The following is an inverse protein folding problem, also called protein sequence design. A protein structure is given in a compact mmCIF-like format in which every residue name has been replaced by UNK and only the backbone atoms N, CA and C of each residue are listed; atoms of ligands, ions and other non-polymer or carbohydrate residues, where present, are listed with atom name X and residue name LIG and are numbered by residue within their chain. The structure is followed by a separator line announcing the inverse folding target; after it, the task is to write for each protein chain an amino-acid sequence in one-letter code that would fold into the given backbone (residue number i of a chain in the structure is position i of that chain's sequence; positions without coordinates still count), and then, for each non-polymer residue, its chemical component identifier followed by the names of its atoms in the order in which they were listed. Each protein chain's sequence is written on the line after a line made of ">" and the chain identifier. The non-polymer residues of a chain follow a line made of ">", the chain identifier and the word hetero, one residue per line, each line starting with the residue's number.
data_IF_140977450060
#
_entry.id   IF_140977450060
#
_cell.length_a   1.000
_cell.length_b   1.000
_cell.length_c   1.000
_cell.angle_alpha   90.00
_cell.angle_beta   90.00
_cell.angle_gamma   90.00
#
_symmetry.space_group_name_H-M   'P 1'
#
loop_
_entity.id
_entity.type
_entity.pdbx_description
1 polymer ?
#
# COMPACT_ATOMS: atom_id res chain seq x y z
N UNK A 1 -27.12 5.89 -8.05
CA UNK A 1 -27.61 7.40 -8.10
C UNK A 1 -29.21 7.29 -8.39
N UNK A 2 -29.53 6.86 -9.66
CA UNK A 2 -30.62 7.25 -10.23
C UNK A 2 -32.04 6.12 -9.37
N UNK A 3 -31.30 5.21 -8.91
CA UNK A 3 -32.28 4.49 -8.08
C UNK A 3 -32.97 5.17 -6.63
N UNK A 4 -31.83 5.73 -6.00
CA UNK A 4 -31.91 7.06 -4.59
C UNK A 4 -32.13 7.86 -5.61
N UNK A 5 -32.52 8.92 -6.37
CA UNK A 5 -32.71 9.67 -6.52
C UNK A 5 -34.57 10.00 -7.16
N UNK A 6 -34.84 8.47 -7.36
CA UNK A 6 -36.20 7.85 -7.97
C UNK A 6 -36.87 7.64 -6.28
N UNK A 7 -36.53 6.79 -5.65
CA UNK A 7 -36.96 6.54 -4.01
C UNK A 7 -36.80 7.97 -3.72
N UNK A 8 -35.94 8.84 -3.24
CA UNK A 8 -36.88 10.55 -2.62
C UNK A 8 -37.48 11.25 -3.70
N UNK A 9 -37.27 11.19 -5.04
CA UNK A 9 -38.45 12.05 -5.75
C UNK A 9 -39.99 11.11 -5.56
N UNK A 10 -40.46 9.75 -5.79
CA UNK A 10 -41.02 9.35 -5.66
C UNK A 10 -42.16 9.06 -4.18
N UNK A 11 -41.83 8.94 -3.03
CA UNK A 11 -41.80 8.37 -1.68
C UNK A 11 -41.24 9.18 -0.83
N UNK A 12 -40.38 10.68 -1.07
CA UNK A 12 -39.97 11.13 0.37
C UNK A 12 -41.04 12.50 0.36
N UNK A 13 -40.84 12.83 2.02
CA UNK A 13 -41.85 14.11 2.36
C UNK A 13 -41.10 15.04 1.68
N UNK A 14 -41.52 16.48 1.94
CA UNK A 14 -41.29 17.73 1.63
C UNK A 14 -40.01 17.80 2.01
N UNK A 15 -39.95 17.80 3.70
CA UNK A 15 -38.76 17.66 4.64
C UNK A 15 -37.25 17.14 4.25
N UNK A 16 -37.98 15.85 4.08
CA UNK A 16 -36.82 14.32 3.29
C UNK A 16 -36.00 15.05 2.45
N UNK A 17 -36.78 15.35 1.30
CA UNK A 17 -36.27 15.74 0.15
C UNK A 17 -35.34 17.43 0.23
N UNK A 18 -35.43 17.99 1.12
CA UNK A 18 -34.81 19.47 1.28
C UNK A 18 -33.37 19.27 2.03
N UNK A 19 -33.50 17.94 3.23
CA UNK A 19 -32.43 17.86 3.49
C UNK A 19 -31.73 16.89 2.26
N UNK A 20 -31.96 15.94 1.43
CA UNK A 20 -31.46 15.30 1.01
C UNK A 20 -31.01 16.29 -0.01
N UNK A 21 -31.87 16.93 -0.66
CA UNK A 21 -30.83 18.18 -2.14
C UNK A 21 -29.78 18.31 -1.51
N UNK A 22 -29.68 19.33 0.00
CA UNK A 22 -28.63 19.67 0.63
C UNK A 22 -27.34 18.52 0.67
N UNK A 23 -27.35 18.11 1.11
CA UNK A 23 -26.58 16.81 1.50
C UNK A 23 -26.21 16.39 -0.35
N UNK A 24 -26.84 16.29 -1.00
CA UNK A 24 -26.61 15.62 -2.86
C UNK A 24 -25.73 16.52 -3.40
N UNK A 25 -26.26 18.13 -3.13
CA UNK A 25 -25.34 19.82 -3.46
C UNK A 25 -23.73 19.80 -2.83
N UNK A 26 -23.67 19.46 -1.28
CA UNK A 26 -22.77 19.37 -0.65
C UNK A 26 -21.68 18.31 -1.32
N UNK A 27 -22.25 16.64 -0.93
CA UNK A 27 -21.17 15.81 -1.81
C UNK A 27 -21.05 15.88 -3.09
N UNK A 28 -22.00 16.20 -4.03
CA UNK A 28 -21.50 16.02 -5.60
C UNK A 28 -20.77 17.81 -5.76
N UNK A 29 -20.42 19.25 -5.12
CA UNK A 29 -19.84 19.84 -5.31
C UNK A 29 -17.84 19.30 -4.78
N UNK A 30 -17.85 18.42 -3.65
CA UNK A 30 -16.81 17.72 -3.11
C UNK A 30 -16.19 17.06 -4.03
N UNK A 31 -17.25 16.45 -4.89
CA UNK A 31 -17.02 15.54 -6.20
C UNK A 31 -16.42 16.09 -7.61
N UNK A 32 -17.16 17.13 -7.91
CA UNK A 32 -17.44 17.73 -8.94
C UNK A 32 -16.17 19.02 -9.52
N UNK A 33 -15.96 19.46 -8.16
CA UNK A 33 -14.95 20.72 -8.35
C UNK A 33 -13.53 20.33 -8.58
N UNK A 34 -13.08 19.57 -7.89
CA UNK A 34 -11.89 18.77 -8.09
C UNK A 34 -11.95 18.28 -9.50
N UNK A 35 -12.71 17.36 -10.05
CA UNK A 35 -13.05 17.18 -11.27
C UNK A 35 -13.01 18.27 -12.69
N UNK A 36 -13.76 18.78 -12.15
CA UNK A 36 -13.85 20.54 -13.22
C UNK A 36 -12.56 21.13 -13.51
N UNK A 37 -11.93 21.45 -12.14
CA UNK A 37 -11.10 22.17 -12.08
C UNK A 37 -9.68 20.80 -13.02
N UNK A 38 -9.68 19.92 -12.48
CA UNK A 38 -8.57 19.34 -13.16
C UNK A 38 -8.88 18.86 -14.49
N UNK A 39 -9.88 19.01 -14.90
CA UNK A 39 -10.17 19.46 -16.38
C UNK A 39 -9.90 20.47 -16.69
N UNK A 40 -9.72 21.38 -16.66
CA UNK A 40 -9.48 22.64 -16.79
C UNK A 40 -8.05 23.33 -16.90
N UNK A 41 -7.52 22.85 -16.25
CA UNK A 41 -5.45 22.97 -15.72
C UNK A 41 -5.51 21.65 -15.96
N UNK A 42 -4.92 21.12 -16.78
CA UNK A 42 -4.03 20.15 -17.13
C UNK A 42 -2.68 19.90 -16.51
N UNK A 43 -2.22 20.40 -15.31
CA UNK A 43 -1.10 20.58 -14.54
C UNK A 43 -1.22 20.20 -12.84
N UNK A 44 -2.18 19.91 -12.60
CA UNK A 44 -2.13 19.90 -11.26
C UNK A 44 -3.62 19.07 -10.83
N UNK A 45 -2.67 17.69 -10.13
CA UNK A 45 -3.49 16.33 -9.77
C UNK A 45 -4.57 16.95 -8.17
N UNK A 46 -5.49 17.57 -8.38
CA UNK A 46 -6.73 18.34 -8.11
C UNK A 46 -7.54 16.59 -7.71
N UNK A 47 -7.43 16.00 -8.07
CA UNK A 47 -8.36 14.67 -7.64
C UNK A 47 -7.65 13.68 -6.49
N UNK A 48 -7.01 13.69 -5.81
CA UNK A 48 -6.62 13.49 -4.64
C UNK A 48 -7.82 12.32 -3.83
N UNK A 49 -7.99 11.53 -3.58
CA UNK A 49 -8.75 10.28 -2.97
C UNK A 49 -8.88 10.99 -1.54
N UNK A 50 -7.98 11.64 -0.98
CA UNK A 50 -8.19 12.46 0.33
C UNK A 50 -8.98 13.87 0.30
N UNK A 51 -8.79 14.13 -0.33
CA UNK A 51 -9.97 15.99 -1.19
C UNK A 51 -11.39 15.27 -1.60
N UNK A 52 -11.77 13.92 -1.41
CA UNK A 52 -13.30 13.18 -1.52
C UNK A 52 -14.11 12.67 -0.05
N UNK A 53 -12.53 13.08 0.80
CA UNK A 53 -13.28 11.96 2.32
C UNK A 53 -14.61 13.32 2.84
N UNK A 54 -14.40 14.29 2.70
CA UNK A 54 -15.13 15.41 3.43
C UNK A 54 -16.88 14.94 2.78
N UNK A 55 -16.96 14.28 1.49
CA UNK A 55 -18.13 13.63 0.46
C UNK A 55 -19.00 12.91 1.48
N UNK A 56 -18.15 11.93 1.57
CA UNK A 56 -18.59 10.61 2.13
C UNK A 56 -19.55 11.03 3.19
N UNK A 57 -19.69 11.84 4.14
CA UNK A 57 -21.11 11.96 5.20
C UNK A 57 -22.03 13.14 4.61
N UNK A 58 -22.29 13.65 3.84
CA UNK A 58 -23.29 14.20 2.84
C UNK A 58 -24.00 12.82 2.49
N UNK A 59 -23.13 12.35 1.18
CA UNK A 59 -23.65 11.30 0.36
C UNK A 59 -24.25 10.17 1.33
N UNK A 60 -23.45 9.49 2.74
CA UNK A 60 -24.26 8.77 3.70
C UNK A 60 -25.43 9.55 3.92
N UNK A 61 -25.61 10.52 4.08
CA UNK A 61 -26.82 11.32 4.10
C UNK A 61 -28.21 10.69 3.72
N UNK A 62 -27.41 11.35 2.22
CA UNK A 62 -28.29 11.36 0.66
C UNK A 62 -28.81 9.54 0.95
N UNK A 63 -27.85 8.86 0.67
CA UNK A 63 -28.36 7.21 0.51
C UNK A 63 -29.42 6.62 2.03
N UNK A 64 -28.86 7.37 2.88
CA UNK A 64 -29.77 7.24 4.51
C UNK A 64 -30.76 7.86 4.64
N UNK A 65 -31.44 8.51 4.09
CA UNK A 65 -32.61 9.58 3.32
C UNK A 65 -33.40 8.69 2.29
N UNK A 66 -32.60 7.94 1.68
CA UNK A 66 -33.52 7.56 0.44
C UNK A 66 -34.09 5.83 0.67
N UNK A 67 -32.81 5.46 1.72
CA UNK A 67 -33.17 4.63 2.72
C UNK A 67 -34.51 4.42 3.31
N UNK A 68 -34.85 5.63 3.98
CA UNK A 68 -35.58 5.87 5.05
C UNK A 68 -37.35 6.91 4.78
N UNK A 69 -37.21 6.47 3.34
CA UNK A 69 -38.29 6.33 2.69
C UNK A 69 -39.65 6.23 3.09
N UNK A 70 -40.68 6.77 3.93
CA UNK A 70 -41.76 6.17 4.19
C UNK A 70 -42.77 5.74 2.88
N UNK A 71 -43.03 6.06 2.01
CA UNK A 71 -44.01 5.15 0.87
C UNK A 71 -43.11 4.65 0.33
N UNK A 72 -42.12 4.23 0.06
CA UNK A 72 -41.42 3.10 -0.54
C UNK A 72 -39.95 1.97 0.20
N UNK A 73 -41.05 1.90 1.51
CA UNK A 73 -40.21 1.46 2.87
C UNK A 73 -39.62 0.09 2.91
N UNK A 74 -40.40 -1.12 1.87
CA UNK A 74 -39.94 -1.86 1.59
C UNK A 74 -38.71 -1.77 0.43
N UNK A 75 -38.36 -0.87 -0.15
CA UNK A 75 -37.32 -0.65 -1.63
C UNK A 75 -36.64 0.06 -1.01
N UNK A 76 -36.82 1.11 0.15
CA UNK A 76 -35.90 1.59 0.94
C UNK A 76 -34.82 0.73 1.60
N UNK A 77 -35.63 -0.13 2.29
CA UNK A 77 -35.11 -1.70 3.18
C UNK A 77 -34.12 -2.30 2.53
N UNK A 78 -34.67 -2.72 1.29
CA UNK A 78 -33.99 -3.76 -0.03
C UNK A 78 -32.41 -2.67 0.05
N UNK A 79 -32.46 -1.68 -0.31
CA UNK A 79 -31.54 -0.88 -0.84
C UNK A 79 -30.89 -0.94 0.69
N UNK A 80 -31.28 -0.58 1.77
CA UNK A 80 -30.29 -0.53 2.89
C UNK A 80 -29.79 -1.94 3.29
N UNK A 81 -30.41 -2.79 3.35
CA UNK A 81 -30.21 -4.82 3.39
C UNK A 81 -28.55 -5.11 2.56
N UNK A 82 -28.96 -4.53 0.97
CA UNK A 82 -27.82 -4.68 -0.05
C UNK A 82 -26.65 -3.88 -0.20
N UNK A 83 -26.70 -2.82 0.75
CA UNK A 83 -25.58 -2.00 1.30
C UNK A 83 -24.78 -2.43 2.20
N UNK A 84 -25.89 -3.06 3.45
CA UNK A 84 -25.16 -3.36 4.49
C UNK A 84 -24.70 -4.47 3.86
N UNK A 85 -25.49 -5.87 3.05
CA UNK A 85 -24.53 -6.70 2.73
C UNK A 85 -23.04 -6.60 1.82
N UNK A 86 -22.81 -5.21 0.98
CA UNK A 86 -21.88 -5.24 0.44
C UNK A 86 -21.08 -4.70 1.43
N UNK A 87 -21.08 -3.98 2.02
CA UNK A 87 -20.57 -3.41 3.72
C UNK A 87 -19.65 -4.34 3.97
N UNK A 88 -20.42 -5.07 4.56
CA UNK A 88 -19.59 -6.47 5.30
C UNK A 88 -19.16 -7.52 4.24
N UNK A 89 -19.98 -7.60 3.00
CA UNK A 89 -18.41 -8.30 2.30
C UNK A 89 -17.55 -7.56 2.01
N UNK A 90 -17.19 -6.08 1.84
CA UNK A 90 -15.89 -5.76 1.58
C UNK A 90 -14.44 -5.58 2.90
N UNK A 91 -15.77 -5.89 4.12
CA UNK A 91 -14.95 -5.38 5.37
C UNK A 91 -14.28 -7.26 5.42
N UNK A 92 -15.42 -8.18 5.33
CA UNK A 92 -14.58 -9.00 5.09
C UNK A 92 -13.87 -9.52 4.24
N UNK A 93 -13.02 -9.18 2.54
CA UNK A 93 -12.66 -9.20 2.09
C UNK A 93 -11.59 -8.48 2.83
N UNK A 94 -11.32 -7.35 3.16
CA UNK A 94 -9.79 -6.76 3.80
C UNK A 94 -9.80 -7.13 4.95
N UNK A 95 -10.23 -7.82 5.91
CA UNK A 95 -10.00 -8.96 6.92
C UNK A 95 -9.09 -10.14 6.41
N UNK A 96 -9.71 -10.52 5.64
CA UNK A 96 -9.07 -12.09 5.54
C UNK A 96 -8.10 -12.47 4.25
N UNK A 97 -7.86 -10.88 3.70
CA UNK A 97 -7.18 -10.74 2.37
C UNK A 97 -5.80 -9.57 3.08
N UNK A 98 -4.87 -10.47 3.13
CA UNK A 98 -3.61 -9.09 4.06
C UNK A 98 -2.91 -8.13 2.71
N UNK A 99 -3.66 -8.86 1.33
CA UNK A 99 -3.63 -7.54 0.47
C UNK A 99 -4.19 -6.02 0.20
N UNK A 100 -5.27 -6.70 1.03
CA UNK A 100 -6.00 -5.42 1.06
C UNK A 100 -5.56 -4.45 2.12
N UNK A 101 -4.78 -5.28 3.22
CA UNK A 101 -4.40 -4.97 4.13
C UNK A 101 -3.48 -3.57 4.17
N UNK A 102 -2.66 -2.55 5.03
CA UNK A 102 -1.74 -2.11 5.20
C UNK A 102 -0.63 -2.92 5.30
N UNK A 103 0.80 -2.42 4.36
CA UNK A 103 1.56 -3.89 3.77
C UNK A 103 2.06 -3.41 5.37
N UNK A 104 2.64 -4.76 5.79
CA UNK A 104 3.41 -5.05 7.02
C UNK A 104 5.19 -4.39 7.01
N UNK A 105 5.02 -3.52 6.78
CA UNK A 105 6.84 -2.89 6.72
C UNK A 105 7.89 -2.88 8.35
N UNK A 106 6.92 -2.82 9.54
CA UNK A 106 7.60 -3.40 10.47
C UNK A 106 8.44 -5.09 10.68
N UNK A 107 7.93 -6.05 10.53
CA UNK A 107 7.75 -7.18 10.18
C UNK A 107 9.34 -7.47 9.34
N UNK A 108 8.77 -6.66 7.79
CA UNK A 108 10.28 -6.22 6.59
C UNK A 108 10.91 -5.92 7.38
N UNK A 109 11.21 -4.42 8.24
CA UNK A 109 12.05 -3.78 8.93
C UNK A 109 12.72 -5.04 10.08
N UNK A 110 11.98 -5.65 10.94
CA UNK A 110 12.41 -5.95 11.90
C UNK A 110 13.64 -7.54 11.02
N UNK A 111 12.98 -7.90 9.84
CA UNK A 111 13.58 -9.29 9.37
C UNK A 111 14.71 -8.74 8.55
N UNK A 112 14.81 -7.07 7.64
CA UNK A 112 15.94 -6.86 7.50
C UNK A 112 16.97 -6.48 8.24
N UNK A 113 16.89 -6.02 10.11
CA UNK A 113 17.84 -5.88 10.56
C UNK A 113 18.65 -4.79 10.87
N UNK A 114 19.75 -4.30 11.85
CA UNK A 114 20.77 -3.34 11.65
C UNK A 114 21.34 -3.89 10.41
N UNK A 115 21.75 -2.89 9.66
CA UNK A 115 23.28 -2.75 8.81
C UNK A 115 24.26 -3.17 9.76
N UNK A 116 25.39 -4.41 8.86
CA UNK A 116 26.66 -4.55 9.61
C UNK A 116 27.69 -3.98 8.74
N UNK A 117 27.29 -3.58 7.35
CA UNK A 117 27.93 -2.94 6.36
C UNK A 117 27.29 -1.91 5.99
N UNK A 118 27.47 -0.86 5.02
CA UNK A 118 27.07 -0.05 4.37
C UNK A 118 26.00 -0.85 3.42
N UNK A 119 24.57 -0.58 3.61
CA UNK A 119 23.76 -1.14 2.90
C UNK A 119 22.83 -0.48 1.97
N UNK A 120 22.69 -0.68 1.10
CA UNK A 120 21.36 0.27 0.20
C UNK A 120 19.66 -1.15 0.06
N UNK A 121 18.75 -0.47 0.51
CA UNK A 121 17.24 -1.48 0.64
C UNK A 121 16.59 -1.04 -0.26
N UNK A 122 16.49 -1.51 -1.46
CA UNK A 122 15.80 -1.19 -2.74
C UNK A 122 14.11 -2.11 -2.19
N UNK A 123 13.41 -1.06 -2.26
CA UNK A 123 11.74 -1.29 -1.79
C UNK A 123 11.08 -1.32 -3.24
N UNK A 124 10.12 -2.24 -2.99
CA UNK A 124 9.13 -2.54 -4.08
C UNK A 124 7.77 -1.57 -3.54
N UNK A 125 7.15 -0.61 -4.54
CA UNK A 125 5.09 -0.05 -3.74
C UNK A 125 5.86 1.25 -3.28
N UNK A 126 7.09 1.54 -4.33
CA UNK A 126 7.63 3.68 -3.83
C UNK A 126 7.03 4.17 -2.19
N UNK A 127 5.98 5.12 -2.41
CA UNK A 127 5.99 5.56 -0.92
C UNK A 127 5.34 4.92 -0.02
N UNK A 128 4.57 3.70 -0.26
CA UNK A 128 4.25 2.96 0.63
C UNK A 128 5.34 1.84 1.34
N UNK A 129 6.28 2.36 1.11
CA UNK A 129 7.49 1.68 1.81
C UNK A 129 8.46 2.69 2.99
N UNK A 130 7.48 3.54 2.62
CA UNK A 130 8.12 5.40 4.00
C UNK A 130 8.04 4.92 5.21
N UNK A 131 7.26 3.62 5.74
CA UNK A 131 7.69 3.27 7.17
C UNK A 131 8.50 2.56 7.38
N UNK A 132 9.73 2.47 6.81
CA UNK A 132 10.84 1.73 6.91
C UNK A 132 11.94 2.57 7.21
N UNK A 133 11.69 4.19 6.88
CA UNK A 133 12.45 5.34 7.44
C UNK A 133 12.47 5.26 9.02
N UNK A 134 11.02 4.79 9.37
CA UNK A 134 10.54 4.70 11.26
C UNK A 134 11.36 3.29 11.88
N UNK A 135 10.60 2.43 11.18
CA UNK A 135 11.29 1.15 11.21
C UNK A 135 12.98 0.79 11.16
N UNK A 136 13.33 0.76 10.46
CA UNK A 136 15.32 0.71 10.39
C UNK A 136 15.96 1.95 10.88
N UNK A 137 16.68 1.40 11.90
CA UNK A 137 17.39 2.84 12.34
C UNK A 137 18.78 3.53 10.96
N UNK A 138 18.96 4.15 11.59
CA UNK A 138 20.16 4.95 10.83
C UNK A 138 19.63 4.83 9.49
N UNK A 139 18.75 4.91 8.82
CA UNK A 139 18.24 5.16 7.70
C UNK A 139 18.14 6.56 7.00
N UNK A 140 18.81 6.58 5.67
CA UNK A 140 18.14 8.07 5.27
C UNK A 140 16.62 8.53 5.12
N UNK A 141 16.39 9.47 5.47
CA UNK A 141 14.92 10.29 5.68
C UNK A 141 14.71 10.98 4.54
N UNK A 142 15.79 11.47 3.83
CA UNK A 142 15.47 12.20 2.70
C UNK A 142 16.54 11.40 1.64
N UNK A 143 16.12 10.87 0.22
CA UNK A 143 17.11 10.24 -0.57
C UNK A 143 18.03 11.41 -1.34
N UNK A 144 19.11 10.51 -1.60
CA UNK A 144 20.39 11.31 -1.58
C UNK A 144 20.88 11.18 -2.98
N UNK A 145 19.70 11.96 -3.90
CA UNK A 145 19.36 11.83 -5.48
C UNK A 145 21.00 12.10 -6.00
N UNK A 146 21.82 13.09 -5.67
CA UNK A 146 23.27 13.42 -6.31
C UNK A 146 24.24 12.95 -5.65
N UNK A 147 24.28 12.28 -4.41
CA UNK A 147 25.32 11.84 -3.97
C UNK A 147 25.49 10.44 -3.94
N UNK A 148 27.00 9.74 -4.35
CA UNK A 148 27.46 8.37 -4.50
C UNK A 148 27.85 8.16 -3.20
N UNK A 149 27.12 6.98 -2.86
CA UNK A 149 27.70 6.15 -1.22
C UNK A 149 27.88 4.73 -1.37
N UNK A 150 28.98 4.58 -0.72
CA UNK A 150 29.49 3.47 -0.52
C UNK A 150 28.75 2.61 -0.02
N UNK A 151 28.45 1.27 -0.94
CA UNK A 151 27.72 0.49 -0.34
C UNK A 151 27.94 -1.19 -0.58
N UNK A 152 28.32 -2.03 0.48
CA UNK A 152 28.82 -3.36 0.42
C UNK A 152 27.68 -4.54 0.00
N UNK A 153 26.19 -3.90 0.11
CA UNK A 153 25.36 -5.23 0.99
C UNK A 153 24.07 -4.39 -0.19
N UNK A 154 23.16 -4.99 -0.96
CA UNK A 154 21.90 -4.06 -1.83
C UNK A 154 20.71 -5.61 -1.34
N UNK A 155 19.53 -5.43 0.14
CA UNK A 155 18.58 -5.89 -0.10
C UNK A 155 17.07 -5.37 -0.96
N UNK A 156 16.77 -6.12 -1.74
CA UNK A 156 15.89 -6.18 -2.28
C UNK A 156 14.59 -6.46 -1.91
N UNK A 157 13.86 -6.00 -1.27
CA UNK A 157 12.50 -6.07 -0.95
C UNK A 157 11.24 -5.70 -1.96
N UNK A 158 11.11 -7.07 -2.37
CA UNK A 158 9.76 -8.07 -3.64
C UNK A 158 8.40 -7.64 -2.85
N UNK A 159 7.10 -7.68 -3.37
CA UNK A 159 5.68 -8.10 -3.10
C UNK A 159 5.77 -9.71 -3.57
N UNK A 160 5.67 -10.47 -3.14
CA UNK A 160 4.96 -11.91 -3.68
C UNK A 160 3.43 -11.79 -4.70
N UNK A 161 3.75 -11.98 -5.65
CA UNK A 161 2.43 -11.93 -6.58
C UNK A 161 1.82 -13.74 -5.87
N UNK A 162 0.87 -13.73 -5.11
CA UNK A 162 0.03 -15.12 -4.28
C UNK A 162 0.49 -16.12 -4.04
N UNK A 163 0.71 -16.46 -3.15
CA UNK A 163 0.43 -18.32 -2.84
C UNK A 163 -0.94 -17.29 -1.43
N UNK A 164 -1.86 -18.96 -1.60
CA UNK A 164 -2.84 -19.32 -0.58
C UNK A 164 -2.21 -19.30 0.69
N UNK A 165 -2.55 -18.63 1.86
CA UNK A 165 -2.10 -18.42 2.58
C UNK A 165 -2.51 -20.07 3.56
N UNK A 166 -1.38 -20.91 4.01
CA UNK A 166 -1.13 -22.18 4.23
C UNK A 166 -1.32 -21.05 5.99
N UNK A 167 -2.07 -21.65 6.99
CA UNK A 167 -2.18 -21.62 8.38
C UNK A 167 -0.78 -21.52 8.48
N UNK A 168 0.19 -20.22 8.88
CA UNK A 168 1.06 -20.36 9.79
C UNK A 168 0.92 -20.46 11.23
N UNK A 169 1.85 -21.58 11.42
CA UNK A 169 1.78 -21.42 13.00
C UNK A 169 2.78 -20.54 13.44
N UNK A 170 2.07 -19.58 14.33
CA UNK A 170 2.41 -18.61 15.38
C UNK A 170 2.89 -19.16 16.51
N UNK A 171 4.52 -18.97 16.30
CA UNK A 171 5.68 -18.59 17.51
C UNK A 171 5.43 -17.81 18.32
N UNK A 172 5.28 -17.95 20.14
CA UNK A 172 5.20 -17.66 20.81
C UNK A 172 6.59 -17.04 21.55
N UNK A 173 6.40 -15.37 22.09
CA UNK A 173 7.71 -14.79 22.48
C UNK A 173 8.15 -15.25 24.03
N UNK A 174 9.44 -16.15 23.80
CA UNK A 174 10.69 -16.89 25.17
C UNK A 174 11.56 -17.56 24.67
N UNK A 175 11.07 -18.06 23.47
CA UNK A 175 11.88 -18.69 22.85
C UNK A 175 12.99 -17.79 21.67
N UNK A 176 14.16 -17.45 21.83
CA UNK A 176 15.06 -17.51 21.10
C UNK A 176 15.66 -18.68 20.68
N UNK A 177 15.07 -19.25 19.28
CA UNK A 177 16.07 -20.51 18.93
C UNK A 177 16.84 -19.82 17.87
N UNK A 178 18.38 -20.33 18.02
CA UNK A 178 19.38 -20.18 17.63
C UNK A 178 19.22 -20.84 15.43
N UNK A 179 18.07 -21.14 15.41
CA UNK A 179 17.66 -21.41 13.85
C UNK A 179 16.70 -20.55 13.19
N UNK A 180 16.77 -19.42 13.39
CA UNK A 180 16.65 -18.54 12.10
C UNK A 180 17.68 -18.54 11.17
N UNK A 181 17.90 -20.56 10.56
CA UNK A 181 18.41 -20.49 9.52
C UNK A 181 17.34 -19.81 8.35
N UNK A 182 17.71 -19.24 7.10
CA UNK A 182 16.97 -18.65 6.00
C UNK A 182 16.69 -19.75 5.12
N UNK A 183 15.41 -20.82 5.82
CA UNK A 183 15.09 -21.26 4.50
C UNK A 183 14.73 -20.89 3.46
N UNK A 184 15.50 -20.93 2.65
CA UNK A 184 15.60 -20.26 1.66
C UNK A 184 15.98 -21.55 0.37
N UNK A 185 15.53 -22.13 -0.89
CA UNK A 185 15.61 -22.67 -1.35
C UNK A 185 17.41 -22.24 -2.10
N UNK A 186 18.24 -23.53 -1.98
CA UNK A 186 19.98 -22.60 -2.52
C UNK A 186 19.80 -21.73 -4.34
N UNK A 187 19.74 -20.44 -4.02
CA UNK A 187 19.45 -20.07 -5.03
C UNK A 187 20.21 -20.12 -6.27
N UNK A 188 20.09 -20.25 -7.46
CA UNK A 188 20.28 -20.43 -8.92
C UNK A 188 21.79 -19.29 -8.89
N UNK A 189 22.94 -19.44 -9.09
CA UNK A 189 24.09 -18.08 -9.23
C UNK A 189 24.08 -17.26 -10.10
N UNK A 190 22.71 -17.44 -10.87
CA UNK A 190 22.80 -16.36 -12.12
C UNK A 190 21.35 -15.32 -11.88
N UNK A 191 20.94 -14.67 -10.80
CA UNK A 191 20.24 -13.22 -10.43
C UNK A 191 19.88 -12.34 -9.88
N UNK A 192 20.96 -12.43 -10.25
CA UNK A 192 21.65 -10.23 -10.01
C UNK A 192 22.61 -9.55 -11.16
N UNK A 193 22.02 -8.86 -10.73
CA UNK A 193 23.26 -7.81 -11.60
C UNK A 193 24.43 -7.70 -11.58
N UNK A 194 25.77 -7.60 -12.72
CA UNK A 194 26.84 -7.85 -13.05
C UNK A 194 27.16 -7.09 -11.60
N UNK A 195 28.61 -8.03 -10.91
CA UNK A 195 29.60 -7.56 -10.01
C UNK A 195 28.64 -7.44 -8.62
N UNK A 196 27.42 -8.33 -8.24
CA UNK A 196 26.64 -8.75 -7.15
C UNK A 196 26.08 -10.25 -7.44
N UNK A 197 26.23 -10.99 -5.83
CA UNK A 197 25.98 -12.08 -5.78
C UNK A 197 24.80 -12.27 -4.61
N UNK A 198 23.75 -13.45 -5.40
CA UNK A 198 22.37 -13.27 -3.83
C UNK A 198 23.31 -14.24 -3.35
N UNK A 199 23.43 -13.80 -1.81
CA UNK A 199 23.92 -14.82 -0.53
C UNK A 199 22.63 -14.93 0.19
N UNK A 200 21.35 -14.58 0.30
CA UNK A 200 20.49 -15.34 1.27
C UNK A 200 19.12 -14.33 0.12
N UNK A 201 18.30 -15.05 0.50
CA UNK A 201 16.82 -15.20 0.32
C UNK A 201 15.68 -15.70 1.04
N UNK A 202 15.13 -14.99 1.57
CA UNK A 202 14.07 -15.36 2.77
C UNK A 202 12.29 -14.57 2.05
N UNK A 203 11.74 -15.45 3.08
CA UNK A 203 9.74 -14.80 2.59
C UNK A 203 9.65 -14.54 4.46
N UNK A 204 8.90 -12.58 4.15
CA UNK A 204 8.70 -12.45 5.48
C UNK A 204 6.91 -11.85 4.78
N UNK A 205 5.93 -12.85 5.54
CA UNK A 205 4.89 -12.84 4.81
C UNK A 205 4.43 -12.32 3.55
N UNK A 206 3.86 -11.37 3.04
CA UNK A 206 3.36 -11.51 1.68
C UNK A 206 4.78 -10.66 0.84
N UNK A 207 6.01 -10.43 1.33
CA UNK A 207 7.05 -10.08 0.70
C UNK A 207 8.30 -11.18 0.53
N UNK A 208 9.17 -11.23 -0.50
CA UNK A 208 10.13 -11.98 -0.62
C UNK A 208 11.59 -10.54 -0.59
N UNK A 209 12.63 -10.92 0.29
CA UNK A 209 13.80 -10.12 0.57
C UNK A 209 14.77 -11.02 0.30
N UNK A 210 15.76 -10.32 -1.24
CA UNK A 210 16.73 -10.79 -1.52
C UNK A 210 17.69 -10.01 -1.29
N UNK A 211 19.24 -10.59 -0.70
CA UNK A 211 20.42 -9.88 -0.18
C UNK A 211 21.25 -9.99 -1.07
N UNK A 212 21.61 -9.17 -1.67
CA UNK A 212 22.62 -9.30 -2.82
C UNK A 212 24.09 -8.62 -1.83
N UNK A 213 25.18 -8.96 -2.15
CA UNK A 213 26.53 -8.43 -1.64
C UNK A 213 27.15 -8.15 -3.23
N UNK A 214 27.56 -7.22 -3.43
CA UNK A 214 29.15 -6.57 -4.23
C UNK A 214 30.34 -7.39 -3.88
N UNK A 215 31.01 -8.06 -4.33
CA UNK A 215 32.15 -8.92 -4.57
C UNK A 215 33.13 -7.47 -3.94
N UNK A 216 32.97 -6.45 -4.23
CA UNK A 216 33.90 -4.95 -3.27
C UNK A 216 33.01 -4.20 -3.07
N UNK A 217 33.23 -3.45 -2.04
CA UNK A 217 32.41 -2.09 -1.69
C UNK A 217 32.30 -0.94 -3.12
N UNK A 218 31.02 -0.53 -3.31
CA UNK A 218 31.00 0.11 -4.51
C UNK A 218 30.62 1.26 -3.97
N UNK A 219 30.74 2.41 -4.49
CA UNK A 219 29.85 3.63 -4.61
C UNK A 219 29.00 3.85 -5.64
N UNK A 220 27.68 3.91 -5.21
CA UNK A 220 26.23 3.54 -5.76
C UNK A 220 25.51 4.94 -5.65
N UNK A 221 24.99 5.40 -6.56
CA UNK A 221 23.97 6.83 -6.78
C UNK A 221 22.36 6.04 -6.41
N UNK A 222 21.25 6.72 -6.16
CA UNK A 222 19.85 6.55 -6.65
C UNK A 222 19.64 6.23 -7.90
N UNK A 223 20.28 6.81 -8.84
CA UNK A 223 19.74 6.79 -10.61
C UNK A 223 20.77 5.61 -10.62
N UNK A 224 21.84 4.99 -10.58
CA UNK A 224 22.58 3.89 -10.79
C UNK A 224 21.57 2.48 -10.38
N UNK A 225 21.37 2.87 -9.08
CA UNK A 225 19.85 1.63 -8.63
C UNK A 225 19.07 1.39 -9.29
N UNK A 226 18.33 2.15 -9.46
CA UNK A 226 17.10 2.34 -9.98
C UNK A 226 17.24 1.86 -11.70
N UNK A 227 18.72 2.06 -12.40
CA UNK A 227 18.73 1.45 -13.84
C UNK A 227 19.24 -0.02 -13.48
N UNK A 228 19.78 -0.41 -12.42
CA UNK A 228 20.51 -1.78 -12.35
C UNK A 228 19.03 -2.86 -12.03
N UNK A 229 17.94 -1.88 -11.15
CA UNK A 229 16.50 -2.69 -10.51
C UNK A 229 15.80 -3.63 -11.29
N UNK A 230 15.66 -3.71 -12.79
CA UNK A 230 15.44 -5.00 -13.54
C UNK A 230 15.99 -6.14 -12.90
N UNK A 231 17.30 -5.90 -12.82
CA UNK A 231 18.34 -7.27 -12.58
C UNK A 231 17.86 -7.71 -11.15
N UNK A 232 17.59 -7.43 -10.35
CA UNK A 232 17.44 -7.97 -9.16
C UNK A 232 15.78 -8.56 -9.32
N UNK A 233 14.89 -7.84 -10.09
CA UNK A 233 13.44 -8.52 -10.28
C UNK A 233 13.09 -8.91 -11.22
N UNK A 234 12.21 -10.12 -11.27
CA UNK A 234 11.42 -10.97 -12.27
C UNK A 234 11.02 -9.80 -13.23
N UNK A 235 9.89 -8.92 -12.53
CA UNK A 235 9.03 -7.82 -12.90
C UNK A 235 9.51 -6.69 -12.66
N UNK A 236 10.57 -5.33 -12.95
CA UNK A 236 10.16 -4.44 -11.78
C UNK A 236 8.78 -3.70 -12.09
N UNK A 237 8.76 -3.49 -10.48
CA UNK A 237 7.62 -2.56 -10.13
C UNK A 237 7.74 -1.16 -10.75
N UNK A 238 6.42 -0.48 -10.95
CA UNK A 238 6.45 0.74 -11.46
C UNK A 238 7.09 1.96 -10.35
N UNK A 239 6.91 1.68 -9.12
CA UNK A 239 7.48 2.35 -8.66
C UNK A 239 8.69 1.57 -7.38
N UNK A 240 9.48 2.21 -7.02
CA UNK A 240 10.93 1.80 -6.41
C UNK A 240 11.12 3.01 -5.54
N UNK A 241 11.30 2.79 -3.99
CA UNK A 241 11.87 3.73 -3.29
C UNK A 241 13.15 3.10 -2.77
N UNK A 242 14.44 4.05 -2.63
CA UNK A 242 15.60 3.68 -2.56
C UNK A 242 16.33 4.18 -0.68
N UNK A 243 16.53 3.21 0.36
CA UNK A 243 16.97 3.60 1.11
C UNK A 243 18.76 2.89 1.00
N UNK A 244 19.34 3.41 2.40
CA UNK A 244 20.86 3.83 2.67
C UNK A 244 20.98 3.76 3.69
N UNK A 245 21.65 2.49 4.52
CA UNK A 245 21.45 2.42 5.80
C UNK A 245 22.98 2.18 6.06
N UNK A 246 22.85 3.17 7.48
CA UNK A 246 24.97 2.77 7.73
C UNK A 246 24.43 1.94 8.87
N UNK A 247 25.66 1.19 8.97
CA UNK A 247 26.12 0.31 10.40
C UNK A 247 26.04 0.35 11.48
N UNK A 248 25.67 -0.26 11.95
CA UNK A 248 25.87 -0.32 13.47
C UNK A 248 27.30 0.01 14.06
N UNK A 249 27.52 0.82 14.66
CA UNK A 249 28.55 0.94 15.48
C UNK A 249 28.98 0.01 16.61
#
# INVERSE_FOLDING_TARGET
>A
LALIAALLAFGGDGRTRRGASVAAVIGGFVWLAPLALGALHQSADYFLSRNVIPAVVPLAVLIGAACAVPRLRLLGGLLAAVLVAMFGYATIQVQTHGYYQRPDWRSVARALGPATVPRAIIAANGFTADPLKIYLPRVNWVQPQSTRILVGEVDVVGARKQLPLRPVRVVLPGETPFWIRPTGAPTPALVGPPGTKLVDRFVVRNWIIGRFVFDHPRRVSVKQLIRQAPGYFHRTPNALLIFFQRPER
#
